data_IF_594675879127
#
_entry.id   IF_594675879127
#
_cell.length_a   1.000
_cell.length_b   1.000
_cell.length_c   1.000
_cell.angle_alpha   90.00
_cell.angle_beta   90.00
_cell.angle_gamma   90.00
#
_symmetry.space_group_name_H-M   'P 1'
#
loop_
_entity.id
_entity.type
_entity.pdbx_description
1 polymer ?
#
# COMPACT_ATOMS: atom_id res chain seq x y z
N UNK A 1 6.55 -10.86 -0.07
CA UNK A 1 5.99 -10.97 -1.29
C UNK A 1 4.77 -9.91 -0.95
N UNK A 2 4.36 -9.14 -2.32
CA UNK A 2 3.45 -8.08 -2.43
C UNK A 2 2.19 -8.33 -3.23
N UNK A 3 0.80 -8.09 -3.13
CA UNK A 3 -0.19 -8.50 -3.67
C UNK A 3 -0.73 -7.38 -3.57
N UNK A 4 -1.18 -6.32 -4.91
CA UNK A 4 -2.02 -5.58 -5.04
C UNK A 4 -3.50 -5.60 -5.61
N UNK A 5 -4.65 -5.21 -5.30
CA UNK A 5 -5.54 -5.56 -6.13
C UNK A 5 -6.20 -4.43 -5.90
N UNK A 6 -7.00 -4.17 -7.16
CA UNK A 6 -7.70 -2.89 -7.74
C UNK A 6 -8.80 -3.15 -8.06
N UNK A 7 -9.94 -2.64 -8.33
CA UNK A 7 -10.95 -2.22 -8.23
C UNK A 7 -11.12 -2.09 -9.65
N UNK A 8 -12.51 -2.89 -10.61
CA UNK A 8 -12.55 -2.49 -12.52
C UNK A 8 -12.09 -1.24 -12.69
N UNK A 9 -13.18 -0.76 -12.24
CA UNK A 9 -12.73 1.01 -12.48
C UNK A 9 -11.27 1.77 -12.69
N UNK A 10 -10.01 0.94 -11.99
CA UNK A 10 -8.81 1.46 -12.18
C UNK A 10 -8.10 0.90 -13.26
N UNK A 11 -7.88 1.42 -14.33
CA UNK A 11 -7.24 0.90 -15.56
C UNK A 11 -5.83 1.23 -16.10
N UNK A 12 -5.66 2.72 -15.29
CA UNK A 12 -4.44 3.32 -16.08
C UNK A 12 -2.89 3.17 -15.75
N UNK A 13 -2.53 2.38 -14.53
CA UNK A 13 -1.50 1.73 -14.31
C UNK A 13 -1.12 0.85 -13.51
N UNK A 14 -0.50 -0.08 -13.39
CA UNK A 14 -0.30 -1.14 -12.55
C UNK A 14 0.15 -0.54 -11.17
N UNK A 15 -0.51 -0.58 -9.65
CA UNK A 15 0.14 -0.53 -8.43
C UNK A 15 1.40 -0.97 -7.82
N UNK A 16 1.96 -1.96 -8.36
CA UNK A 16 3.20 -2.53 -8.52
C UNK A 16 4.74 -1.54 -8.91
N UNK A 17 4.61 -0.65 -9.80
CA UNK A 17 5.21 0.69 -10.41
C UNK A 17 5.44 1.26 -9.59
N UNK A 18 4.32 1.53 -8.48
CA UNK A 18 4.65 2.54 -7.42
C UNK A 18 6.10 1.99 -6.11
N UNK A 19 5.66 0.29 -5.74
CA UNK A 19 6.35 -0.25 -5.12
C UNK A 19 8.08 -0.67 -6.00
N UNK A 20 7.80 -0.67 -6.97
CA UNK A 20 9.23 -0.17 -8.21
C UNK A 20 10.40 0.71 -7.69
N UNK A 21 9.04 1.95 -7.83
CA UNK A 21 9.80 3.66 -7.94
C UNK A 21 10.48 3.78 -6.16
N UNK A 22 9.76 3.39 -5.42
CA UNK A 22 10.13 3.17 -4.19
C UNK A 22 11.44 2.32 -3.90
N UNK A 23 11.90 1.56 -5.17
CA UNK A 23 13.29 0.71 -4.53
C UNK A 23 12.82 -1.00 -4.26
N UNK A 24 11.52 -1.41 -4.12
CA UNK A 24 11.24 -2.54 -4.02
C UNK A 24 11.72 -3.73 -5.14
N UNK A 25 12.75 -3.51 -5.82
CA UNK A 25 13.32 -4.75 -7.14
C UNK A 25 13.32 -5.81 -6.73
N UNK A 26 14.02 -6.56 -5.39
CA UNK A 26 14.05 -7.65 -5.11
C UNK A 26 12.78 -8.43 -4.45
N UNK A 27 11.54 -7.51 -3.98
CA UNK A 27 10.40 -8.40 -3.24
C UNK A 27 9.71 -8.52 -4.68
N UNK A 28 8.88 -10.32 -4.14
CA UNK A 28 8.29 -10.56 -5.77
C UNK A 28 6.67 -9.99 -5.53
N UNK A 29 6.34 -9.01 -6.56
CA UNK A 29 4.84 -8.33 -6.59
C UNK A 29 4.48 -8.84 -7.77
N UNK A 30 2.97 -8.94 -7.24
CA UNK A 30 1.90 -9.37 -7.96
C UNK A 30 0.56 -8.14 -8.04
N UNK A 31 0.20 -8.31 -9.15
CA UNK A 31 -1.00 -7.55 -9.51
C UNK A 31 -2.93 -8.38 -9.94
N UNK A 32 -3.63 -8.09 -9.80
CA UNK A 32 -4.72 -8.51 -10.06
C UNK A 32 -6.02 -7.60 -9.78
N UNK A 33 -7.66 -8.08 -10.13
CA UNK A 33 -8.55 -7.33 -9.57
C UNK A 33 -9.22 -7.98 -8.53
N UNK A 34 -9.97 -6.68 -7.47
CA UNK A 34 -10.82 -7.08 -6.81
C UNK A 34 -12.29 -7.49 -7.26
N UNK A 35 -12.86 -8.43 -6.28
CA UNK A 35 -14.14 -9.07 -6.82
C UNK A 35 -15.29 -7.78 -7.53
N UNK A 36 -15.38 -7.76 -8.10
CA UNK A 36 -16.44 -6.63 -8.46
C UNK A 36 -18.05 -6.33 -7.58
N UNK A 37 -17.98 -6.28 -6.47
CA UNK A 37 -19.44 -6.71 -5.88
C UNK A 37 -19.86 -5.10 -6.26
N UNK A 38 -21.57 -5.69 -6.37
CA UNK A 38 -22.30 -4.41 -6.68
C UNK A 38 -22.08 -3.55 -5.22
N UNK A 39 -22.16 -1.89 -5.48
CA UNK A 39 -22.27 -1.66 -4.20
C UNK A 39 -20.68 -1.02 -3.06
N UNK A 40 -19.82 -1.81 -3.97
CA UNK A 40 -18.84 -1.48 -3.38
C UNK A 40 -17.70 -0.28 -3.38
N UNK A 41 -16.76 -0.12 -2.16
CA UNK A 41 -16.53 1.14 -2.67
C UNK A 41 -15.21 0.90 -4.33
N UNK A 42 -15.28 2.18 -4.71
CA UNK A 42 -14.96 1.83 -6.14
C UNK A 42 -13.26 2.93 -5.85
N UNK A 43 -12.52 3.06 -7.34
CA UNK A 43 -11.50 3.64 -7.26
C UNK A 43 -10.49 3.17 -5.81
N UNK A 44 -10.56 1.79 -5.66
CA UNK A 44 -10.08 1.60 -4.60
C UNK A 44 -8.68 0.53 -4.66
N UNK A 45 -7.72 0.88 -4.37
CA UNK A 45 -6.33 -0.09 -4.57
C UNK A 45 -5.98 -0.78 -2.96
N UNK A 46 -5.72 -1.89 -2.81
CA UNK A 46 -5.66 -2.53 -1.71
C UNK A 46 -4.48 -3.53 -2.07
N UNK A 47 -3.19 -3.31 -0.70
CA UNK A 47 -2.64 -3.71 -0.51
C UNK A 47 -2.19 -4.98 0.71
N UNK A 48 -1.91 -6.36 0.38
CA UNK A 48 -1.64 -7.28 0.71
C UNK A 48 -0.62 -7.80 0.96
N UNK A 49 0.63 -7.39 2.41
CA UNK A 49 2.09 -7.51 2.46
C UNK A 49 2.31 -8.68 3.43
N UNK A 50 2.71 -9.67 2.81
CA UNK A 50 3.82 -10.80 3.08
C UNK A 50 5.19 -9.87 4.15
N UNK A 51 5.60 -9.97 5.52
CA UNK A 51 6.75 -9.50 5.96
C UNK A 51 6.52 -10.40 6.99
N UNK A 52 7.99 -10.71 6.77
CA UNK A 52 8.97 -11.64 7.91
C UNK A 52 9.14 -10.23 9.06
N UNK A 53 8.77 -10.75 10.38
CA UNK A 53 8.93 -9.79 11.39
C UNK A 53 8.84 -10.27 12.70
N UNK A 54 9.33 -10.18 13.97
CA UNK A 54 8.97 -10.52 15.35
C UNK A 54 8.06 -10.37 16.07
N UNK A 55 7.09 -8.59 15.45
CA UNK A 55 5.85 -8.73 15.83
C UNK A 55 4.81 -9.51 16.22
N UNK A 56 4.11 -9.36 17.39
CA UNK A 56 2.94 -10.12 17.13
C UNK A 56 1.73 -9.68 16.27
N UNK A 57 0.79 -10.19 16.21
CA UNK A 57 -0.47 -9.66 15.02
C UNK A 57 -0.84 -9.16 15.33
N UNK A 58 -1.21 -8.56 16.46
CA UNK A 58 -1.83 -7.78 17.14
C UNK A 58 -1.13 -6.24 17.56
N UNK A 59 0.04 -6.48 17.67
CA UNK A 59 1.19 -5.07 17.27
C UNK A 59 1.34 -4.43 15.53
N UNK A 60 0.13 -5.13 14.93
CA UNK A 60 0.32 -4.84 13.74
C UNK A 60 -1.11 -4.02 12.83
N UNK A 61 -0.37 -2.79 12.65
CA UNK A 61 -1.55 -1.70 12.04
C UNK A 61 -1.68 -1.72 10.83
N UNK A 62 -2.98 -2.23 10.46
CA UNK A 62 -3.20 -2.45 9.27
C UNK A 62 -3.90 -0.43 8.78
N UNK A 63 -3.26 -0.15 7.72
CA UNK A 63 -3.97 1.06 7.07
C UNK A 63 -4.76 1.34 6.17
N UNK A 64 -5.68 2.33 6.57
CA UNK A 64 -7.16 2.73 5.61
C UNK A 64 -6.66 4.31 5.34
N UNK A 65 -6.65 4.39 3.72
CA UNK A 65 -6.68 5.96 4.22
C UNK A 65 -8.05 6.32 3.28
N UNK A 66 -8.04 7.22 3.03
CA UNK A 66 -9.01 8.12 2.65
C UNK A 66 -10.78 7.53 2.74
N UNK A 67 -11.54 7.17 1.61
CA UNK A 67 -12.84 6.11 1.61
C UNK A 67 -12.50 5.20 2.38
N UNK A 68 -11.63 4.42 2.04
CA UNK A 68 -10.82 3.24 2.62
C UNK A 68 -11.06 2.89 3.75
N UNK A 69 -11.17 3.81 4.87
CA UNK A 69 -11.41 3.88 6.17
C UNK A 69 -12.93 3.31 6.52
N UNK A 70 -13.69 2.99 5.50
CA UNK A 70 -15.02 2.55 5.75
C UNK A 70 -15.11 1.08 5.45
N UNK A 71 -13.95 0.61 5.41
CA UNK A 71 -13.77 -1.10 5.33
C UNK A 71 -13.71 -1.60 6.40
N UNK A 72 -13.24 -0.48 7.04
CA UNK A 72 -12.93 -1.10 8.60
C UNK A 72 -13.68 0.06 10.04
N UNK A 73 -14.83 -0.65 9.84
CA UNK A 73 -15.42 0.18 10.73
C UNK A 73 -15.21 -0.02 12.35
N UNK A 74 -14.62 -1.10 12.57
CA UNK A 74 -14.34 -1.39 13.77
C UNK A 74 -12.96 -1.30 14.05
N UNK A 75 -12.06 -0.50 13.48
CA UNK A 75 -10.86 0.23 13.53
C UNK A 75 -10.71 1.91 13.02
N UNK A 76 -11.59 2.54 14.53
CA UNK A 76 -12.12 3.73 13.89
C UNK A 76 -10.11 4.71 14.68
N UNK A 77 -9.46 4.05 14.73
CA UNK A 77 -8.07 4.85 15.86
C UNK A 77 -7.19 4.27 14.57
N UNK A 78 -7.26 4.71 13.37
CA UNK A 78 -5.47 4.47 12.64
C UNK A 78 -4.74 5.90 12.72
N UNK A 79 -3.43 5.20 12.90
CA UNK A 79 -2.26 6.47 13.70
C UNK A 79 -2.41 6.88 12.01
N UNK A 80 -2.56 8.59 12.35
CA UNK A 80 -2.26 9.50 11.32
C UNK A 80 -0.84 8.94 10.44
N UNK A 81 -1.00 8.77 9.28
CA UNK A 81 0.39 9.05 8.24
C UNK A 81 1.43 10.16 8.46
N UNK A 82 2.31 10.37 9.38
CA UNK A 82 2.45 11.48 8.93
C UNK A 82 2.94 12.11 7.96
N UNK A 83 2.30 13.13 7.81
CA UNK A 83 2.57 13.94 6.59
C UNK A 83 4.11 14.18 5.65
N UNK A 84 4.55 14.55 6.60
CA UNK A 84 6.55 14.69 6.77
C UNK A 84 7.09 13.21 6.49
N UNK A 85 6.88 11.86 6.93
CA UNK A 85 7.31 11.03 6.72
C UNK A 85 6.59 10.52 4.65
N UNK A 86 5.44 11.27 4.65
CA UNK A 86 4.83 10.39 3.51
C UNK A 86 5.59 11.66 2.24
N UNK A 87 5.76 13.07 2.69
CA UNK A 87 6.39 13.87 1.69
C UNK A 87 7.80 13.65 1.72
N UNK A 88 8.66 13.05 2.64
CA UNK A 88 9.85 12.31 2.32
C UNK A 88 10.30 11.75 1.75
N UNK A 89 8.69 10.34 1.49
CA UNK A 89 9.31 9.41 0.88
C UNK A 89 8.46 9.64 -0.76
N UNK A 90 7.55 10.92 -1.21
CA UNK A 90 7.58 10.82 -2.40
C UNK A 90 8.70 11.63 -2.45
N UNK A 91 9.06 12.98 -1.84
CA UNK A 91 10.60 13.25 -2.52
C UNK A 91 11.86 12.95 -3.03
N UNK A 92 11.79 11.16 -2.00
CA UNK A 92 12.71 10.43 -2.38
C UNK A 92 12.17 9.62 -3.66
N UNK A 93 11.57 9.48 -3.89
CA UNK A 93 10.89 8.61 -5.26
C UNK A 93 11.19 9.00 -6.54
N UNK A 94 10.70 11.04 -6.08
CA UNK A 94 11.08 11.80 -7.21
C UNK A 94 11.95 11.62 -7.44
N UNK A 95 13.21 12.12 -6.61
CA UNK A 95 14.62 12.16 -6.68
C UNK A 95 15.26 10.67 -6.88
N UNK A 96 14.96 10.08 -7.45
CA UNK A 96 15.36 8.48 -7.58
C UNK A 96 16.23 8.10 -6.69
N UNK A 97 16.05 8.37 -5.64
CA UNK A 97 17.01 8.22 -4.38
C UNK A 97 16.97 6.68 -3.27
N UNK A 98 15.17 6.06 -3.56
CA UNK A 98 15.05 4.98 -2.76
C UNK A 98 15.94 3.93 -2.82
N UNK A 99 16.43 3.73 -4.13
CA UNK A 99 17.30 2.89 -4.46
C UNK A 99 18.66 2.51 -3.83
N UNK A 100 18.55 3.51 -3.32
CA UNK A 100 20.22 3.75 -2.69
C UNK A 100 20.46 3.32 -0.99
N UNK A 101 18.97 2.69 -0.56
CA UNK A 101 19.28 2.18 0.89
C UNK A 101 19.29 0.77 1.02
N UNK A 102 20.26 0.44 1.36
CA UNK A 102 19.99 -0.76 2.12
C UNK A 102 19.56 -1.18 2.99
N UNK A 103 18.29 -1.44 3.20
CA UNK A 103 17.16 -2.20 4.30
C UNK A 103 18.18 -2.79 5.38
N UNK A 104 18.11 -1.95 6.27
CA UNK A 104 18.69 -3.08 7.32
C UNK A 104 17.57 -3.03 8.57
#
# INVERSE_FOLDING_TARGET
SVYFTTTHDLDAVFPATAARQLGWLGAALICGNEMPVQGSLQQCVRIMLHWNTRKRQEEIHHVYLRDAQSLRPDRSNIPAVPAEELEAVLELAEAGLLKSRPWA
#
